data_IF_154644245044
#
_entry.id   IF_154644245044
#
_cell.length_a   1.000
_cell.length_b   1.000
_cell.length_c   1.000
_cell.angle_alpha   90.00
_cell.angle_beta   90.00
_cell.angle_gamma   90.00
#
_symmetry.space_group_name_H-M   'P 1'
#
loop_
_entity.id
_entity.type
_entity.pdbx_description
1 polymer ?
#
# COMPACT_ATOMS: atom_id res chain seq x y z
N UNK A 1 85.90 66.00 -1.49
CA UNK A 1 85.54 65.69 -0.06
C UNK A 1 83.94 64.96 -0.17
N UNK A 2 83.91 64.04 0.73
CA UNK A 2 82.45 63.12 0.65
C UNK A 2 81.61 62.12 -0.37
N UNK A 3 82.59 61.20 -0.78
CA UNK A 3 81.83 60.16 -1.22
C UNK A 3 81.41 59.05 -0.63
N UNK A 4 80.14 59.13 -0.71
CA UNK A 4 79.27 58.33 -0.01
C UNK A 4 79.51 56.96 -0.14
N UNK A 5 80.08 55.83 0.69
CA UNK A 5 79.57 54.50 1.03
C UNK A 5 78.67 53.94 0.42
N UNK A 6 77.43 53.03 0.26
CA UNK A 6 76.81 52.58 -0.40
C UNK A 6 76.84 51.09 0.28
N UNK A 7 75.44 50.73 1.19
CA UNK A 7 75.55 49.53 2.05
C UNK A 7 75.11 48.46 0.93
N UNK A 8 75.63 47.35 1.72
CA UNK A 8 75.62 46.08 0.93
C UNK A 8 74.33 45.91 0.82
N UNK A 9 73.77 44.95 -0.64
CA UNK A 9 72.53 43.89 -0.95
C UNK A 9 72.23 42.80 -0.41
N UNK A 10 71.27 42.82 0.54
CA UNK A 10 70.60 41.05 1.04
C UNK A 10 70.30 40.31 0.16
N UNK A 11 70.59 39.21 0.39
CA UNK A 11 70.54 37.88 -0.56
C UNK A 11 68.71 37.68 -0.70
N UNK A 12 68.41 36.87 -1.75
CA UNK A 12 67.07 36.86 -2.18
C UNK A 12 66.82 35.77 -0.72
N UNK A 13 65.71 36.29 -0.36
CA UNK A 13 64.56 34.73 0.51
C UNK A 13 64.31 33.64 -0.63
N UNK A 14 64.63 32.07 0.02
CA UNK A 14 64.03 31.25 -0.68
C UNK A 14 62.34 31.02 -0.45
N UNK A 15 61.61 30.81 -1.23
CA UNK A 15 60.35 30.76 -1.26
C UNK A 15 59.74 29.31 -0.32
N UNK A 16 58.97 29.65 0.41
CA UNK A 16 58.35 28.41 1.17
C UNK A 16 57.30 27.60 0.55
N UNK A 17 57.45 26.17 0.43
CA UNK A 17 56.44 25.26 -0.46
C UNK A 17 54.82 25.62 -0.59
N UNK A 18 54.42 25.95 -1.42
CA UNK A 18 53.28 26.13 -1.69
C UNK A 18 52.15 24.86 -1.01
N UNK A 19 50.82 25.55 0.15
CA UNK A 19 50.55 24.62 0.70
C UNK A 19 49.16 23.73 -1.05
N UNK A 20 49.27 22.70 -1.05
CA UNK A 20 47.97 21.87 -1.60
C UNK A 20 46.49 22.26 -1.11
N UNK A 21 46.18 23.21 -1.85
CA UNK A 21 43.99 23.28 -1.74
C UNK A 21 43.90 21.60 -1.77
N UNK A 22 42.97 21.18 -0.57
CA UNK A 22 42.11 20.31 -1.12
C UNK A 22 41.26 21.03 -1.47
N UNK A 23 40.36 19.58 -2.31
CA UNK A 23 39.65 19.99 -3.56
C UNK A 23 37.98 20.67 -2.88
N UNK A 24 37.73 21.54 -2.89
CA UNK A 24 36.07 21.97 -2.94
C UNK A 24 35.09 20.67 -2.98
N UNK A 25 34.79 20.43 -1.63
CA UNK A 25 33.33 19.26 -1.64
C UNK A 25 32.16 19.71 -2.12
N UNK A 26 31.85 19.37 -3.13
CA UNK A 26 30.71 19.96 -3.65
C UNK A 26 29.77 19.76 -2.28
N UNK A 27 28.88 20.39 -1.88
CA UNK A 27 27.39 20.56 -0.81
C UNK A 27 26.83 19.30 -1.00
N UNK A 28 27.31 18.49 -0.41
CA UNK A 28 26.25 17.01 -0.08
C UNK A 28 24.82 17.61 -0.37
N UNK A 29 24.33 16.92 -1.44
CA UNK A 29 22.75 17.30 -1.69
C UNK A 29 21.53 16.51 -0.58
N UNK A 30 21.48 17.45 -0.03
CA UNK A 30 20.55 17.91 1.16
C UNK A 30 19.61 16.17 1.14
N UNK A 31 19.42 15.55 1.94
CA UNK A 31 18.37 14.50 1.50
C UNK A 31 16.92 15.19 1.06
N UNK A 32 16.37 14.52 -0.05
CA UNK A 32 15.17 14.70 -0.39
C UNK A 32 14.38 14.86 0.65
N UNK A 33 13.35 16.07 0.62
CA UNK A 33 12.61 15.77 1.85
C UNK A 33 11.42 14.70 1.80
N UNK A 34 11.77 13.75 2.40
CA UNK A 34 10.36 13.20 2.55
C UNK A 34 8.97 13.33 2.90
N UNK A 35 7.87 13.10 2.40
CA UNK A 35 6.61 13.67 3.00
C UNK A 35 6.14 12.76 4.20
N UNK A 36 5.57 13.49 5.57
CA UNK A 36 5.25 12.75 6.22
C UNK A 36 3.98 12.33 6.30
N UNK A 37 3.25 11.34 7.14
CA UNK A 37 2.58 10.55 7.24
C UNK A 37 1.31 11.26 7.22
N UNK A 38 0.82 12.18 8.26
CA UNK A 38 -0.28 13.16 8.25
C UNK A 38 -0.31 14.09 6.73
N UNK A 39 0.55 14.64 6.43
CA UNK A 39 0.77 15.14 4.77
C UNK A 39 0.40 14.25 3.47
N UNK A 40 0.68 12.79 3.85
CA UNK A 40 0.38 11.99 2.35
C UNK A 40 -1.12 11.17 3.27
N UNK A 41 -1.76 11.43 3.82
CA UNK A 41 -3.05 11.34 4.64
C UNK A 41 -3.78 12.36 4.21
N UNK A 42 -3.39 14.00 4.29
CA UNK A 42 -4.65 14.09 4.15
C UNK A 42 -4.16 15.08 2.38
N UNK A 43 -3.19 14.64 1.20
CA UNK A 43 -2.79 14.36 0.22
C UNK A 43 -3.88 12.90 -0.40
N UNK A 44 -3.26 12.23 0.11
CA UNK A 44 -4.90 10.66 0.13
C UNK A 44 -6.43 11.19 -0.41
N UNK A 45 -6.77 11.99 1.02
CA UNK A 45 -8.31 12.45 1.11
C UNK A 45 -8.40 13.45 0.25
N UNK A 46 -7.46 14.51 0.14
CA UNK A 46 -7.67 15.32 -1.23
C UNK A 46 -7.71 14.99 -2.42
N UNK A 47 -6.93 13.87 -2.55
CA UNK A 47 -7.09 13.39 -4.13
C UNK A 47 -8.43 12.34 -4.30
N UNK A 48 -9.13 11.78 -3.23
CA UNK A 48 -10.11 11.54 -3.33
C UNK A 48 -11.48 12.35 -3.56
N UNK A 49 -11.36 13.01 -2.42
CA UNK A 49 -12.73 14.60 -2.72
C UNK A 49 -12.53 15.15 -4.03
N UNK A 50 -10.96 15.14 -4.78
CA UNK A 50 -11.53 15.94 -6.06
C UNK A 50 -11.76 15.20 -6.93
N UNK A 51 -11.54 13.51 -7.16
CA UNK A 51 -11.53 12.75 -7.71
C UNK A 51 -13.54 12.71 -7.80
N UNK A 52 -13.99 12.76 -6.85
CA UNK A 52 -15.54 13.07 -6.52
C UNK A 52 -16.39 13.96 -6.73
N UNK A 53 -15.62 15.23 -7.13
CA UNK A 53 -15.65 16.40 -7.51
C UNK A 53 -15.67 16.37 -8.92
N UNK A 54 -14.51 16.29 -9.84
CA UNK A 54 -14.03 16.61 -10.88
C UNK A 54 -14.71 15.36 -11.86
N UNK A 55 -14.52 14.08 -11.35
CA UNK A 55 -14.90 12.75 -11.95
C UNK A 55 -13.77 12.62 -12.92
N UNK A 56 -12.60 13.07 -12.62
CA UNK A 56 -11.53 12.71 -13.43
C UNK A 56 -10.51 11.72 -12.96
N UNK A 57 -10.32 10.79 -13.97
CA UNK A 57 -9.21 9.82 -13.78
C UNK A 57 -7.72 10.44 -13.79
N UNK A 58 -7.84 11.18 -15.25
CA UNK A 58 -5.95 11.63 -15.33
C UNK A 58 -5.80 12.93 -14.32
N UNK A 59 -6.49 13.83 -13.43
CA UNK A 59 -6.38 14.54 -12.47
C UNK A 59 -6.07 14.16 -11.10
N UNK A 60 -7.03 12.62 -11.15
CA UNK A 60 -6.61 11.86 -9.65
C UNK A 60 -5.06 10.99 -10.12
N UNK A 61 -4.57 10.46 -11.31
CA UNK A 61 -3.52 10.18 -11.72
C UNK A 61 -2.33 11.36 -11.63
N UNK A 62 -2.69 12.62 -11.82
CA UNK A 62 -1.38 13.71 -11.48
C UNK A 62 -1.07 13.67 -10.31
N UNK A 63 -2.09 14.05 -9.39
CA UNK A 63 -1.85 14.07 -7.94
C UNK A 63 -1.48 13.21 -7.42
N UNK A 64 -1.51 11.44 -7.54
CA UNK A 64 -0.38 10.29 -7.38
C UNK A 64 0.88 10.89 -7.94
N UNK A 65 0.94 11.43 -9.12
CA UNK A 65 2.22 11.82 -9.13
C UNK A 65 3.06 13.22 -8.46
N UNK A 66 1.96 14.13 -8.02
CA UNK A 66 2.57 14.77 -7.28
C UNK A 66 2.70 14.18 -5.59
N UNK A 67 2.03 13.47 -5.37
CA UNK A 67 2.44 12.75 -4.43
C UNK A 67 4.18 12.19 -4.25
N UNK A 68 4.08 11.16 -5.42
CA UNK A 68 5.61 10.98 -5.48
C UNK A 68 6.50 11.82 -5.48
N UNK A 69 6.63 12.92 -6.70
CA UNK A 69 7.54 13.96 -6.73
C UNK A 69 7.41 14.64 -4.98
N UNK A 70 6.41 14.58 -4.26
CA UNK A 70 6.79 15.01 -3.34
C UNK A 70 7.53 14.28 -2.48
N UNK A 71 8.00 12.96 -2.78
CA UNK A 71 8.83 11.83 -1.64
C UNK A 71 8.02 10.81 -0.82
N UNK A 72 6.45 10.98 -1.45
CA UNK A 72 5.80 10.22 -0.71
C UNK A 72 6.26 8.50 -0.61
N UNK A 73 5.47 7.90 0.35
CA UNK A 73 5.78 6.47 0.16
C UNK A 73 4.64 5.93 -0.97
N UNK A 74 4.82 5.64 -2.33
CA UNK A 74 3.74 4.98 -2.86
C UNK A 74 3.34 3.82 -2.31
N UNK A 75 3.41 2.65 -1.59
CA UNK A 75 2.81 2.10 -0.84
C UNK A 75 1.99 2.08 -0.08
N UNK A 76 2.44 3.11 0.88
CA UNK A 76 1.38 4.00 1.81
C UNK A 76 0.63 5.10 1.65
N UNK A 77 1.15 5.11 0.30
CA UNK A 77 -0.41 6.45 -0.39
C UNK A 77 -1.32 5.83 -1.23
N UNK A 78 -1.25 4.19 -1.79
CA UNK A 78 -2.13 3.27 -1.86
C UNK A 78 -3.22 2.88 -1.00
N UNK A 79 -2.53 2.54 0.13
CA UNK A 79 -3.16 2.33 1.64
C UNK A 79 -4.37 3.26 1.94
N UNK A 80 -3.58 4.72 1.86
CA UNK A 80 -4.29 6.29 2.26
C UNK A 80 -5.51 6.01 1.39
N UNK A 81 -5.01 6.26 0.23
CA UNK A 81 -6.46 6.47 -1.10
C UNK A 81 -7.42 5.54 -0.81
N UNK A 82 -6.99 4.33 -0.85
CA UNK A 82 -8.29 3.19 -0.61
C UNK A 82 -8.71 3.54 0.61
N UNK A 83 -8.37 3.35 1.93
CA UNK A 83 -9.09 3.82 3.03
C UNK A 83 -9.83 5.35 2.97
N UNK A 84 -9.28 6.12 2.45
CA UNK A 84 -10.22 7.74 2.29
C UNK A 84 -11.18 7.38 1.55
N UNK A 85 -11.36 6.96 0.32
CA UNK A 85 -12.13 6.19 -1.00
C UNK A 85 -13.64 5.70 0.23
N UNK A 86 -13.15 4.88 1.43
CA UNK A 86 -14.39 4.20 1.73
C UNK A 86 -14.87 5.20 2.87
N UNK A 87 -14.51 6.46 3.26
CA UNK A 87 -14.64 7.54 3.99
C UNK A 87 -15.41 8.21 3.27
N UNK A 88 -15.64 8.40 2.11
CA UNK A 88 -16.69 9.79 1.35
C UNK A 88 -17.77 9.34 2.20
N UNK A 89 -18.56 10.95 2.31
CA UNK A 89 -19.79 10.91 2.60
C UNK A 89 -20.58 10.88 1.46
N UNK A 90 -21.79 10.72 1.91
CA UNK A 90 -23.11 10.97 0.91
C UNK A 90 -22.93 10.05 -0.13
N UNK A 91 -22.05 8.63 -0.57
CA UNK A 91 -22.01 8.09 -1.80
C UNK A 91 -22.81 6.57 -1.12
N UNK A 92 -23.21 5.82 -1.90
CA UNK A 92 -23.64 4.34 -1.43
C UNK A 92 -21.85 4.00 -1.15
N UNK A 93 -21.83 2.93 0.01
CA UNK A 93 -20.68 1.91 0.06
C UNK A 93 -20.99 0.47 -1.14
N UNK A 94 -21.85 0.13 -1.90
CA UNK A 94 -22.07 -0.56 -2.49
C UNK A 94 -21.35 -0.92 -3.48
N UNK A 95 -21.54 -2.38 -3.92
CA UNK A 95 -20.58 -2.61 -5.22
C UNK A 95 -20.11 -1.92 -6.33
N UNK A 96 -21.15 -1.01 -6.77
CA UNK A 96 -20.76 -0.04 -7.55
C UNK A 96 -20.18 1.33 -6.76
N UNK A 97 -19.81 1.62 -5.74
CA UNK A 97 -19.93 2.90 -4.54
C UNK A 97 -18.46 2.94 -4.58
N UNK A 98 -17.69 3.27 -3.79
CA UNK A 98 -16.92 4.35 -3.14
C UNK A 98 -15.13 3.58 -3.88
N UNK A 99 -15.46 2.64 -3.98
CA UNK A 99 -14.00 2.25 -4.32
C UNK A 99 -13.71 1.93 -5.47
N UNK A 100 -14.41 1.02 -6.24
CA UNK A 100 -14.07 0.66 -7.76
C UNK A 100 -13.72 2.08 -8.72
N UNK A 101 -14.40 3.05 -8.41
CA UNK A 101 -13.40 4.34 -9.26
C UNK A 101 -12.30 4.56 -8.63
N UNK A 102 -11.90 4.22 -7.68
CA UNK A 102 -10.41 4.55 -6.94
C UNK A 102 -9.63 3.86 -7.92
N UNK A 103 -10.07 2.09 -7.69
CA UNK A 103 -9.11 0.96 -8.07
C UNK A 103 -9.10 1.84 -9.47
N UNK A 104 -9.85 1.87 -10.43
CA UNK A 104 -9.35 2.52 -11.91
C UNK A 104 -8.67 3.22 -12.08
N UNK A 105 -8.63 4.51 -10.93
CA UNK A 105 -7.84 5.66 -11.06
C UNK A 105 -5.92 4.66 -10.81
N UNK A 106 -5.81 3.59 -9.72
CA UNK A 106 -4.24 2.73 -9.48
C UNK A 106 -4.14 2.44 -10.56
N UNK A 107 -5.56 1.68 -11.72
CA UNK A 107 -5.01 0.87 -13.03
C UNK A 107 -4.45 1.99 -13.89
N UNK A 108 -5.19 3.03 -13.89
CA UNK A 108 -4.59 3.81 -14.95
C UNK A 108 -3.51 4.42 -14.76
N UNK A 109 -2.75 4.91 -13.13
CA UNK A 109 -1.94 5.02 -12.88
C UNK A 109 -0.38 4.54 -12.92
N UNK A 110 -1.19 3.00 -13.43
CA UNK A 110 0.01 1.97 -13.57
C UNK A 110 0.32 1.99 -14.96
N UNK A 111 -0.85 1.87 -15.73
CA UNK A 111 -0.76 1.88 -17.17
C UNK A 111 -0.22 2.53 -18.01
N UNK A 112 0.29 4.25 -16.92
CA UNK A 112 1.24 5.27 -18.10
C UNK A 112 2.40 4.68 -18.75
N UNK A 113 2.50 4.84 -19.75
CA UNK A 113 4.03 4.61 -20.39
C UNK A 113 5.40 4.94 -20.28
N UNK A 114 5.47 5.95 -19.82
CA UNK A 114 6.93 6.81 -19.29
C UNK A 114 7.29 6.97 -18.43
N UNK A 115 6.58 7.34 -17.00
CA UNK A 115 6.62 7.70 -15.67
C UNK A 115 5.51 7.25 -14.92
N UNK A 116 4.85 5.60 -14.84
CA UNK A 116 3.63 5.54 -14.08
C UNK A 116 3.68 5.71 -12.81
N UNK A 117 2.93 6.86 -12.01
CA UNK A 117 2.79 7.37 -10.80
C UNK A 117 3.00 6.26 -9.62
N UNK A 118 2.26 4.50 -9.98
CA UNK A 118 2.11 3.40 -9.21
C UNK A 118 3.23 2.34 -9.95
N UNK A 119 3.79 1.73 -9.23
CA UNK A 119 4.58 0.17 -9.75
C UNK A 119 3.49 -0.75 -9.28
N UNK A 120 3.19 -1.85 -9.79
CA UNK A 120 2.62 -3.14 -9.84
C UNK A 120 3.31 -2.96 -8.16
N UNK A 121 4.98 -3.25 -7.92
CA UNK A 121 5.18 -3.41 -6.27
C UNK A 121 4.52 -2.26 -5.49
N UNK A 122 4.50 -1.56 -6.04
CA UNK A 122 3.76 -0.61 -4.91
C UNK A 122 2.48 -0.79 -4.52
N UNK A 123 1.34 -1.21 -5.25
CA UNK A 123 0.26 -1.85 -5.19
C UNK A 123 0.24 -2.86 -4.23
N UNK A 124 1.39 -3.85 -4.67
CA UNK A 124 1.46 -5.23 -4.07
C UNK A 124 1.73 -4.38 -2.16
N UNK A 125 2.84 -3.94 -2.53
CA UNK A 125 3.32 -3.16 -0.71
C UNK A 125 2.28 -2.79 -0.32
N UNK A 126 1.40 -1.58 -0.97
CA UNK A 126 0.15 -0.99 -0.36
C UNK A 126 -1.04 -1.78 0.38
N UNK A 127 -1.18 -3.05 -0.66
CA UNK A 127 -2.12 -3.94 -0.46
C UNK A 127 -1.69 -4.26 1.08
N UNK A 128 -0.59 -4.86 1.68
CA UNK A 128 0.15 -5.34 2.84
C UNK A 128 -0.28 -4.20 3.90
N UNK A 129 -0.36 -3.18 3.70
CA UNK A 129 -0.21 -1.98 4.50
C UNK A 129 -1.44 -1.69 4.98
N UNK A 130 -2.59 -1.96 4.03
CA UNK A 130 -4.00 -2.11 3.85
C UNK A 130 -4.92 -3.16 4.73
N UNK A 131 -4.39 -4.36 5.03
CA UNK A 131 -5.02 -5.71 5.38
C UNK A 131 -3.89 -5.33 6.63
N UNK A 132 -3.05 -4.65 7.44
CA UNK A 132 -2.86 -4.84 8.40
C UNK A 132 -3.69 -3.92 9.27
N UNK A 133 -3.92 -2.42 8.56
CA UNK A 133 -4.82 -1.75 9.00
C UNK A 133 -6.36 -2.33 9.04
N UNK A 134 -6.35 -3.14 8.52
CA UNK A 134 -8.01 -3.22 7.92
C UNK A 134 -9.05 -3.59 9.12
N UNK A 135 -8.82 -3.82 10.25
CA UNK A 135 -9.30 -4.27 11.50
C UNK A 135 -9.74 -2.99 12.35
N UNK A 136 -9.05 -1.26 12.40
CA UNK A 136 -9.73 -0.21 12.54
C UNK A 136 -10.38 0.25 11.32
N UNK A 137 -10.26 -0.32 10.47
CA UNK A 137 -11.61 0.12 9.62
C UNK A 137 -13.03 -0.73 9.52
N UNK A 138 -12.47 -2.02 9.99
CA UNK A 138 -13.92 -2.60 9.97
C UNK A 138 -14.60 -1.98 11.58
N UNK A 139 -14.18 -1.42 12.49
CA UNK A 139 -14.31 -1.09 13.73
C UNK A 139 -15.67 0.05 13.51
N UNK A 140 -15.19 1.18 12.70
CA UNK A 140 -15.89 2.13 12.15
C UNK A 140 -16.87 1.36 10.95
N UNK A 141 -16.56 0.80 9.99
CA UNK A 141 -17.36 0.29 8.82
C UNK A 141 -17.39 -0.87 8.72
N UNK A 142 -18.03 -1.98 9.51
CA UNK A 142 -17.64 -3.19 9.80
C UNK A 142 -18.68 -4.17 8.21
N UNK A 143 -18.81 -3.90 7.16
CA UNK A 143 -18.50 -3.81 5.87
C UNK A 143 -17.24 -3.74 5.13
N UNK A 144 -16.15 -2.79 5.58
CA UNK A 144 -14.99 -2.32 5.17
C UNK A 144 -14.25 -3.70 4.61
N UNK A 145 -14.14 -5.05 5.41
CA UNK A 145 -13.76 -6.30 4.74
C UNK A 145 -13.81 -6.37 3.74
N UNK A 146 -14.98 -6.79 3.44
CA UNK A 146 -15.75 -7.23 2.62
C UNK A 146 -15.55 -7.01 1.25
N UNK A 147 -16.07 -5.35 1.02
CA UNK A 147 -15.97 -4.30 0.43
C UNK A 147 -14.39 -4.23 -0.15
N UNK A 148 -13.64 -4.03 0.83
CA UNK A 148 -11.96 -3.94 -0.20
C UNK A 148 -11.55 -5.04 -1.00
N UNK A 149 -12.27 -6.75 0.10
CA UNK A 149 -12.29 -8.03 -0.29
C UNK A 149 -12.41 -7.74 -1.59
N UNK A 150 -13.74 -7.42 -2.15
CA UNK A 150 -13.84 -7.43 -3.49
C UNK A 150 -13.69 -6.44 -4.54
N UNK A 151 -13.55 -5.18 -4.13
CA UNK A 151 -12.88 -4.25 -5.32
C UNK A 151 -11.42 -3.81 -5.32
N UNK A 152 -10.70 -3.98 -4.14
CA UNK A 152 -9.03 -3.65 -4.18
C UNK A 152 -8.55 -4.72 -4.29
N UNK A 153 -8.56 -5.76 -3.21
CA UNK A 153 -8.14 -7.23 -3.19
C UNK A 153 -8.18 -8.17 -4.66
N UNK A 154 -9.66 -8.19 -4.71
CA UNK A 154 -9.93 -9.37 -5.59
C UNK A 154 -9.31 -8.74 -6.67
N UNK A 155 -9.51 -7.74 -7.13
CA UNK A 155 -8.90 -7.27 -8.47
C UNK A 155 -7.80 -7.57 -8.98
N UNK A 156 -6.67 -6.98 -7.94
CA UNK A 156 -5.47 -7.14 -7.52
C UNK A 156 -4.18 -8.41 -7.73
N UNK A 157 -5.50 -9.61 -6.85
CA UNK A 157 -5.20 -10.72 -6.61
C UNK A 157 -5.55 -12.07 -7.90
N UNK A 158 -6.55 -11.51 -8.93
CA UNK A 158 -7.11 -12.01 -10.06
C UNK A 158 -6.20 -11.48 -11.60
N UNK A 159 -5.78 -10.59 -11.50
CA UNK A 159 -4.26 -9.90 -12.03
C UNK A 159 -3.11 -10.11 -11.56
N UNK A 160 -2.78 -10.42 -10.64
CA UNK A 160 -1.27 -11.67 -10.11
C UNK A 160 -0.64 -10.25 -9.31
N UNK A 161 -1.21 -9.17 -9.37
CA UNK A 161 -0.67 -7.78 -8.88
C UNK A 161 -0.09 -8.50 -7.68
N UNK A 162 -1.08 -8.80 -6.69
CA UNK A 162 -0.83 -9.45 -4.89
C UNK A 162 -1.18 -10.33 -4.99
N UNK A 163 -0.21 -10.69 -4.69
CA UNK A 163 0.13 -12.19 -3.82
C UNK A 163 -1.48 -12.66 -2.84
N UNK A 164 -1.83 -13.92 -3.06
CA UNK A 164 -3.18 -13.40 -2.06
C UNK A 164 -2.36 -14.14 -0.42
N UNK A 165 -1.66 -14.82 -0.85
CA UNK A 165 -0.79 -16.15 0.74
C UNK A 165 -0.05 -14.56 1.73
N UNK A 166 0.18 -13.31 1.02
CA UNK A 166 1.27 -12.36 1.49
C UNK A 166 -0.18 -11.24 2.23
N UNK A 167 -1.29 -11.24 1.87
CA UNK A 167 -2.31 -10.35 2.47
C UNK A 167 -2.86 -10.93 3.49
N UNK A 168 -3.01 -12.41 3.34
CA UNK A 168 -3.96 -13.33 4.32
C UNK A 168 -2.82 -13.22 5.35
N UNK A 169 -1.47 -13.66 5.13
CA UNK A 169 -0.86 -13.52 6.52
C UNK A 169 -0.80 -12.19 6.95
N UNK A 170 -0.41 -11.11 6.24
CA UNK A 170 -0.24 -9.54 6.75
C UNK A 170 -1.24 -9.19 8.24
N UNK A 171 -2.70 -9.79 7.28
CA UNK A 171 -3.95 -10.07 8.50
C UNK A 171 -3.78 -10.77 9.90
N UNK A 172 -3.70 -11.96 9.92
CA UNK A 172 -3.21 -12.64 10.75
C UNK A 172 -2.00 -12.25 11.62
N UNK A 173 -1.49 -11.17 11.36
CA UNK A 173 -0.14 -10.69 11.66
C UNK A 173 -0.32 -9.90 12.59
N UNK A 174 -1.44 -9.17 12.60
CA UNK A 174 -1.69 -8.17 13.36
C UNK A 174 -2.31 -8.76 15.04
N UNK A 175 -1.33 -7.93 16.16
CA UNK A 175 -1.31 -8.37 16.95
C UNK A 175 -2.82 -8.30 18.00
N UNK A 176 -3.24 -9.11 18.38
CA UNK A 176 -4.67 -9.67 19.28
C UNK A 176 -4.89 -8.18 20.36
N UNK A 177 -5.86 -8.03 20.13
CA UNK A 177 -6.58 -6.53 21.16
C UNK A 177 -6.48 -7.18 22.66
N UNK A 178 -6.65 -8.55 23.14
CA UNK A 178 -6.70 -9.05 23.83
C UNK A 178 -5.09 -10.08 24.20
N UNK A 179 -5.03 -10.06 25.43
CA UNK A 179 -3.31 -11.23 25.36
C UNK A 179 -4.08 -13.01 25.25
N UNK A 180 -4.90 -13.10 25.27
CA UNK A 180 -5.55 -14.68 24.78
C UNK A 180 -6.70 -14.62 23.28
N UNK A 181 -6.53 -13.32 22.55
CA UNK A 181 -6.82 -13.31 21.44
C UNK A 181 -6.78 -14.00 20.13
N UNK A 182 -7.48 -13.49 19.18
CA UNK A 182 -6.78 -14.17 17.90
C UNK A 182 -6.66 -12.89 16.93
N UNK A 183 -6.23 -13.11 15.89
CA UNK A 183 -5.98 -11.35 15.00
C UNK A 183 -7.40 -10.28 15.36
N UNK A 184 -7.25 -9.73 14.99
CA UNK A 184 -8.89 -8.65 15.27
C UNK A 184 -9.64 -9.08 14.51
N UNK A 185 -9.49 -9.05 12.79
CA UNK A 185 -10.58 -9.28 11.97
C UNK A 185 -10.89 -10.94 12.20
N UNK A 186 -10.45 -11.83 12.78
CA UNK A 186 -10.75 -13.18 13.33
C UNK A 186 -11.47 -13.01 13.86
N UNK A 187 -11.49 -12.40 15.18
CA UNK A 187 -12.30 -11.96 16.52
C UNK A 187 -13.26 -11.61 16.22
N UNK A 188 -13.52 -10.56 15.06
CA UNK A 188 -14.79 -9.52 14.50
C UNK A 188 -15.65 -10.78 13.07
N UNK A 189 -15.07 -11.93 13.33
CA UNK A 189 -16.16 -12.86 12.27
C UNK A 189 -15.97 -12.10 11.00
N UNK A 190 -14.90 -11.23 10.23
CA UNK A 190 -14.69 -10.40 9.23
C UNK A 190 -13.59 -10.78 8.40
N UNK A 191 -12.51 -11.68 8.97
CA UNK A 191 -11.45 -12.68 8.31
C UNK A 191 -11.77 -13.03 7.21
N UNK A 192 -13.29 -13.74 7.69
CA UNK A 192 -13.98 -14.69 6.83
C UNK A 192 -14.48 -14.32 5.48
N UNK A 193 -15.26 -13.22 6.04
CA UNK A 193 -16.15 -12.15 4.47
C UNK A 193 -14.78 -11.55 3.93
N UNK A 194 -14.06 -11.19 4.59
CA UNK A 194 -12.78 -10.23 3.88
C UNK A 194 -12.16 -11.64 2.61
N UNK A 195 -12.22 -13.22 2.65
CA UNK A 195 -11.40 -13.92 2.44
C UNK A 195 -12.34 -14.43 0.99
N UNK A 196 -13.84 -14.37 1.65
CA UNK A 196 -14.94 -14.73 0.68
C UNK A 196 -15.25 -14.30 -0.30
N UNK A 197 -14.81 -12.30 -0.01
CA UNK A 197 -15.22 -11.47 -1.13
C UNK A 197 -14.00 -11.13 -1.72
N UNK A 198 -12.93 -11.32 -1.51
CA UNK A 198 -11.40 -11.90 -2.47
C UNK A 198 -11.87 -12.72 -3.76
N UNK A 199 -12.49 -14.19 -2.70
CA UNK A 199 -12.15 -15.40 -3.74
C UNK A 199 -13.09 -15.57 -4.41
N UNK A 200 -14.42 -14.90 -4.25
CA UNK A 200 -15.57 -14.40 -5.33
C UNK A 200 -15.45 -13.64 -6.27
N UNK A 201 -14.46 -12.47 -6.19
CA UNK A 201 -13.82 -11.67 -7.31
C UNK A 201 -12.64 -12.04 -8.19
N UNK A 202 -11.83 -13.35 -7.85
CA UNK A 202 -11.26 -13.88 -8.71
C UNK A 202 -11.24 -14.65 -9.01
N UNK A 203 -12.48 -15.61 -8.76
CA UNK A 203 -13.76 -16.65 -9.44
C UNK A 203 -13.99 -16.04 -10.59
N UNK A 204 -15.12 -14.74 -10.35
CA UNK A 204 -15.57 -14.17 -11.42
C UNK A 204 -14.63 -13.21 -12.36
N UNK A 205 -13.17 -12.93 -12.38
CA UNK A 205 -12.57 -12.38 -13.01
C UNK A 205 -11.90 -13.19 -13.92
N UNK A 206 -11.25 -14.02 -13.00
CA UNK A 206 -9.86 -15.16 -13.67
C UNK A 206 -10.71 -16.76 -13.64
N UNK A 207 -11.87 -17.36 -13.20
CA UNK A 207 -12.61 -18.43 -13.13
C UNK A 207 -11.94 -19.24 -12.14
N UNK A 208 -13.01 -20.22 -11.54
CA UNK A 208 -12.96 -21.40 -10.48
C UNK A 208 -11.38 -21.90 -10.32
N UNK A 209 -10.61 -22.19 -11.70
CA UNK A 209 -9.50 -23.46 -12.03
C UNK A 209 -8.40 -22.15 -11.18
N UNK A 210 -8.01 -21.27 -11.68
CA UNK A 210 -7.26 -19.81 -11.37
C UNK A 210 -7.56 -19.50 -9.68
N UNK A 211 -8.83 -19.19 -9.41
CA UNK A 211 -8.98 -18.93 -7.62
C UNK A 211 -8.71 -20.29 -6.87
N UNK A 212 -8.83 -21.44 -7.27
CA UNK A 212 -8.52 -22.81 -6.53
C UNK A 212 -7.20 -22.66 -6.67
N UNK A 213 -6.06 -22.50 -7.82
CA UNK A 213 -4.90 -22.47 -7.68
C UNK A 213 -4.31 -21.29 -6.81
N UNK A 214 -4.95 -19.86 -6.82
CA UNK A 214 -4.61 -19.04 -5.93
C UNK A 214 -4.51 -19.38 -4.18
N UNK A 215 -5.71 -20.11 -4.33
CA UNK A 215 -5.84 -20.02 -3.25
C UNK A 215 -4.51 -20.99 -2.65
N UNK A 216 -4.42 -22.44 -3.07
CA UNK A 216 -3.51 -23.58 -3.03
C UNK A 216 -2.19 -23.06 -2.37
N UNK A 217 -2.05 -21.73 -3.67
CA UNK A 217 -0.65 -21.54 -3.49
C UNK A 217 -0.14 -20.15 -2.17
N UNK A 218 -1.45 -20.01 -1.19
CA UNK A 218 -1.72 -18.87 -0.22
C UNK A 218 -0.96 -19.64 0.96
N UNK A 219 -1.25 -21.06 0.47
CA UNK A 219 -0.73 -21.97 2.12
C UNK A 219 -1.37 -21.69 3.35
N UNK A 220 -2.73 -21.55 3.15
CA UNK A 220 -3.36 -20.72 4.44
C UNK A 220 -4.57 -21.86 4.33
N UNK A 221 -4.76 -22.31 5.69
CA UNK A 221 -6.47 -22.52 6.14
C UNK A 221 -7.19 -22.20 6.58
N UNK A 222 -8.44 -22.57 5.84
CA UNK A 222 -9.86 -21.78 6.09
C UNK A 222 -9.91 -21.72 7.40
N UNK A 223 -10.15 -22.52 8.13
CA UNK A 223 -10.23 -22.41 9.79
C UNK A 223 -9.18 -21.91 10.44
N UNK A 224 -8.07 -21.36 10.13
CA UNK A 224 -7.31 -20.29 10.62
C UNK A 224 -7.96 -18.67 10.53
N UNK A 225 -8.50 -18.39 10.04
CA UNK A 225 -9.84 -17.66 9.66
C UNK A 225 -11.35 -17.43 10.16
N UNK A 226 -11.44 -18.34 11.06
CA UNK A 226 -12.60 -18.13 11.79
C UNK A 226 -12.10 -17.85 12.92
N UNK A 227 -13.27 -17.49 13.93
CA UNK A 227 -12.77 -17.04 15.42
C UNK A 227 -12.73 -18.31 16.07
N UNK A 228 -11.82 -18.43 17.18
CA UNK A 228 -11.66 -19.46 18.31
C UNK A 228 -12.70 -19.05 19.31
N UNK A 229 -13.08 -17.89 19.20
CA UNK A 229 -14.08 -17.23 20.57
C UNK A 229 -15.59 -17.98 19.85
N UNK A 230 -15.68 -17.80 18.49
CA UNK A 230 -16.83 -18.87 18.25
C UNK A 230 -16.56 -20.19 17.51
N UNK A 231 -15.98 -21.10 17.62
CA UNK A 231 -15.31 -22.33 16.87
C UNK A 231 -16.12 -22.40 15.59
N UNK A 232 -16.03 -22.70 14.23
CA UNK A 232 -17.00 -22.87 13.26
C UNK A 232 -16.26 -24.96 12.91
N UNK A 233 -17.90 -25.34 13.21
CA UNK A 233 -17.11 -26.87 12.56
C UNK A 233 -17.01 -26.78 11.25
N UNK A 234 -15.84 -27.77 10.95
CA UNK A 234 -15.49 -27.38 9.57
C UNK A 234 -16.87 -27.62 8.39
N UNK A 235 -17.66 -28.95 9.01
CA UNK A 235 -18.82 -28.71 8.23
C UNK A 235 -19.43 -27.91 8.06
N UNK A 236 -19.33 -26.64 8.80
CA UNK A 236 -20.56 -25.23 8.70
C UNK A 236 -19.36 -24.63 7.39
N UNK A 237 -18.23 -24.29 7.83
CA UNK A 237 -17.15 -23.85 7.24
C UNK A 237 -17.09 -23.98 5.88
N UNK A 238 -17.57 -25.31 5.11
CA UNK A 238 -17.46 -25.70 4.35
C UNK A 238 -19.45 -25.81 3.55
N UNK A 239 -20.13 -25.50 4.45
CA UNK A 239 -21.21 -24.87 3.87
C UNK A 239 -21.59 -23.43 3.75
N UNK A 240 -20.50 -22.94 4.39
CA UNK A 240 -20.54 -20.81 4.35
C UNK A 240 -19.92 -21.26 3.10
N UNK A 241 -18.68 -21.57 2.29
CA UNK A 241 -17.96 -21.69 1.27
C UNK A 241 -19.06 -21.84 0.18
N UNK A 242 -19.55 -23.34 0.01
CA UNK A 242 -20.32 -23.67 -0.98
C UNK A 242 -21.61 -22.66 -0.90
N UNK A 243 -22.31 -22.30 0.13
CA UNK A 243 -23.15 -20.88 -0.41
C UNK A 243 -23.00 -19.80 -1.03
N UNK A 244 -21.66 -19.49 -0.98
CA UNK A 244 -21.08 -18.40 -1.92
C UNK A 244 -20.34 -19.20 -2.97
N UNK A 245 -20.79 -20.38 -3.47
CA UNK A 245 -20.19 -21.00 -4.44
C UNK A 245 -18.16 -21.23 -4.79
N UNK A 246 -17.70 -21.15 -4.00
CA UNK A 246 -16.51 -21.10 -2.96
C UNK A 246 -16.08 -22.50 -2.45
N UNK A 247 -16.64 -23.99 -2.88
CA UNK A 247 -16.69 -25.07 -2.55
C UNK A 247 -14.95 -25.58 -2.48
N UNK A 248 -14.16 -24.84 -3.10
CA UNK A 248 -13.19 -25.28 -3.57
C UNK A 248 -12.11 -24.62 -2.43
N UNK A 249 -12.42 -23.93 -1.51
CA UNK A 249 -11.73 -23.53 -0.32
C UNK A 249 -11.30 -24.31 0.88
N UNK A 250 -12.98 -25.19 0.70
CA UNK A 250 -13.27 -26.05 1.87
C UNK A 250 -12.04 -27.09 2.04
N UNK A 251 -11.91 -27.97 0.44
CA UNK A 251 -11.39 -29.07 -0.55
C UNK A 251 -9.37 -28.42 0.08
N UNK A 252 -9.17 -27.58 0.40
CA UNK A 252 -7.48 -27.44 1.09
C UNK A 252 -7.65 -27.26 2.78
N UNK A 253 -8.46 -27.61 3.02
CA UNK A 253 -8.48 -27.79 4.79
C UNK A 253 -8.17 -29.14 5.19
#
# INVERSE_FOLDING_TARGET
ALARALPARPEPSRPAPATKEAPAQLPRAAPAATLSKDKLELKAKSLVEEYWTMRSVPESVASLSDIRSAGGSMPAAVAEVATAALNVRGLDVGVDGRLPPIVSVFDAAMAEPTDPPLRPSDVAEGAVLLAQSLHALAEELPKAPALLGDAFFGRYVASGVVALGDVVRALLAVEPLEEEGDAPLVDMDAALDFVFAVMARVKSDAGEAKASELWSQADVKLSSLASSLSPVEPAELKAQADAKGLGFLAASA
#
